data_IF_271445675434
#
_entry.id   IF_271445675434
#
_cell.length_a   1.000
_cell.length_b   1.000
_cell.length_c   1.000
_cell.angle_alpha   90.00
_cell.angle_beta   90.00
_cell.angle_gamma   90.00
#
_symmetry.space_group_name_H-M   'P 1'
#
loop_
_entity.id
_entity.type
_entity.pdbx_description
1 polymer ?
#
# COMPACT_ATOMS: atom_id res chain seq x y z
N UNK A 1 -27.49 11.59 7.65
CA UNK A 1 -27.35 11.22 6.81
C UNK A 1 -25.94 10.26 6.78
N UNK A 2 -25.52 8.78 6.72
CA UNK A 2 -24.61 8.27 7.01
C UNK A 2 -23.67 8.03 5.87
N UNK A 3 -22.77 8.04 6.68
CA UNK A 3 -21.46 8.33 5.64
C UNK A 3 -21.00 7.48 4.49
N UNK A 4 -21.51 6.20 5.09
CA UNK A 4 -21.68 4.71 3.90
C UNK A 4 -22.40 5.46 2.71
N UNK A 5 -22.75 6.33 2.44
CA UNK A 5 -23.50 6.66 1.13
C UNK A 5 -22.02 6.98 0.08
N UNK A 6 -20.89 7.50 0.73
CA UNK A 6 -19.48 8.02 -0.04
C UNK A 6 -19.27 6.82 -0.48
N UNK A 7 -19.58 5.90 -0.70
CA UNK A 7 -18.25 4.67 -0.71
C UNK A 7 -19.46 3.99 -1.71
N UNK A 8 -20.52 3.98 -2.15
CA UNK A 8 -21.20 4.07 -3.41
C UNK A 8 -20.63 3.71 -4.67
N UNK A 9 -20.41 2.74 -5.51
CA UNK A 9 -19.64 3.15 -6.67
C UNK A 9 -18.33 3.11 -6.53
N UNK A 10 -18.17 2.91 -5.33
CA UNK A 10 -16.65 2.83 -5.26
C UNK A 10 -16.17 1.94 -5.24
N UNK A 11 -14.77 1.16 -5.93
CA UNK A 11 -13.85 -0.03 -5.12
C UNK A 11 -13.47 0.33 -3.97
N UNK A 12 -13.90 -0.12 -2.90
CA UNK A 12 -12.91 0.17 -1.35
C UNK A 12 -12.54 -1.39 -1.10
N UNK A 13 -10.97 -1.01 -0.49
CA UNK A 13 -9.92 -2.29 -0.18
C UNK A 13 -9.78 -1.73 0.76
N UNK A 14 -9.80 -2.81 1.65
CA UNK A 14 -9.49 -2.62 3.17
C UNK A 14 -8.22 -3.48 4.07
N UNK A 15 -7.46 -2.68 4.00
CA UNK A 15 -6.03 -3.15 5.04
C UNK A 15 -6.17 -3.25 6.28
N UNK A 16 -6.48 -4.52 6.84
CA UNK A 16 -6.51 -4.18 8.18
C UNK A 16 -5.57 -4.64 9.19
N UNK A 17 -5.33 -3.92 10.25
CA UNK A 17 -3.80 -4.19 11.19
C UNK A 17 -3.72 -5.71 11.66
N UNK A 18 -2.79 -5.88 12.06
CA UNK A 18 -2.23 -7.34 12.29
C UNK A 18 -2.84 -7.36 13.35
N UNK A 19 -3.67 -8.84 13.38
CA UNK A 19 -4.65 -8.89 14.66
C UNK A 19 -6.23 -8.18 14.92
N UNK A 20 -6.58 -7.51 13.40
CA UNK A 20 -7.98 -6.98 13.46
C UNK A 20 -9.00 -7.55 12.07
N UNK A 21 -7.73 -8.46 12.04
CA UNK A 21 -8.77 -9.09 10.36
C UNK A 21 -10.49 -9.59 10.92
N UNK A 22 -10.87 -10.46 11.80
CA UNK A 22 -11.81 -10.99 11.80
C UNK A 22 -13.21 -9.73 12.05
N UNK A 23 -12.50 -8.47 13.16
CA UNK A 23 -13.35 -7.42 12.85
C UNK A 23 -13.88 -6.65 11.44
N UNK A 24 -12.66 -6.39 10.70
CA UNK A 24 -12.72 -6.12 9.29
C UNK A 24 -13.57 -6.68 8.23
N UNK A 25 -13.13 -7.81 9.15
CA UNK A 25 -13.91 -8.95 8.00
C UNK A 25 -15.68 -9.00 7.79
N UNK A 26 -16.15 -8.45 9.09
CA UNK A 26 -17.32 -8.60 9.62
C UNK A 26 -17.71 -7.17 8.39
N UNK A 27 -16.86 -5.68 8.90
CA UNK A 27 -17.21 -4.95 8.72
C UNK A 27 -17.23 -4.65 7.05
N UNK A 28 -16.51 -5.46 6.38
CA UNK A 28 -16.51 -5.82 4.93
C UNK A 28 -17.31 -6.72 4.22
N UNK A 29 -18.31 -7.27 5.11
CA UNK A 29 -19.46 -8.01 4.86
C UNK A 29 -20.95 -7.33 4.94
N UNK A 30 -20.68 -6.50 6.34
CA UNK A 30 -21.65 -4.80 6.54
C UNK A 30 -21.96 -4.08 5.26
N UNK A 31 -20.72 -4.15 4.77
CA UNK A 31 -20.54 -3.20 3.71
C UNK A 31 -20.78 -3.81 2.03
N UNK A 32 -20.72 -4.96 1.61
CA UNK A 32 -21.13 -5.65 0.99
C UNK A 32 -22.75 -5.69 0.68
N UNK A 33 -23.15 -6.03 2.10
CA UNK A 33 -24.49 -6.28 1.96
C UNK A 33 -25.47 -4.81 1.82
N UNK A 34 -24.25 -3.82 1.84
CA UNK A 34 -25.12 -2.08 1.18
C UNK A 34 -24.40 -1.78 -0.20
N UNK A 35 -24.40 -2.79 -1.20
CA UNK A 35 -23.97 -2.76 -2.70
C UNK A 35 -23.13 -2.28 -2.58
N UNK A 36 -21.66 -2.31 -1.61
CA UNK A 36 -20.52 -1.38 -1.67
C UNK A 36 -19.42 -2.59 -2.11
N UNK A 37 -18.50 -2.40 -3.13
CA UNK A 37 -17.68 -3.28 -3.67
C UNK A 37 -16.46 -3.56 -2.32
N UNK A 38 -16.18 -4.22 -1.70
CA UNK A 38 -14.92 -4.35 -0.96
C UNK A 38 -14.61 -5.35 -0.69
N UNK A 39 -13.05 -5.15 -0.92
CA UNK A 39 -12.41 -5.95 -1.16
C UNK A 39 -11.45 -6.15 0.45
N UNK A 40 -11.00 -7.30 1.11
CA UNK A 40 -10.06 -7.33 2.33
C UNK A 40 -8.98 -8.09 1.79
N UNK A 41 -7.71 -7.41 2.69
CA UNK A 41 -7.08 -8.08 2.08
C UNK A 41 -6.04 -8.92 3.19
N UNK A 42 -5.78 -10.10 2.65
CA UNK A 42 -5.30 -10.88 4.04
C UNK A 42 -3.35 -10.90 4.06
N UNK A 43 -2.86 -10.38 3.01
CA UNK A 43 -1.57 -10.07 3.32
C UNK A 43 -0.95 -9.97 4.25
N UNK A 44 -1.51 -9.32 5.45
CA UNK A 44 -0.72 -9.07 6.42
C UNK A 44 -1.09 -9.84 7.16
N UNK A 45 -2.12 -10.74 7.39
CA UNK A 45 -2.37 -11.80 8.27
C UNK A 45 -1.52 -13.04 7.65
N UNK A 46 -1.32 -13.05 6.24
CA UNK A 46 -0.53 -14.86 5.99
C UNK A 46 0.69 -14.63 5.97
N UNK A 47 1.47 -12.91 5.87
CA UNK A 47 2.90 -13.17 5.49
C UNK A 47 3.62 -12.22 6.93
N UNK A 48 2.80 -11.85 7.98
CA UNK A 48 3.41 -11.24 8.86
C UNK A 48 3.87 -12.37 9.86
N UNK A 49 5.27 -12.19 10.37
CA UNK A 49 6.08 -13.29 10.84
C UNK A 49 5.91 -12.96 12.53
N UNK A 50 5.65 -13.71 13.35
CA UNK A 50 5.40 -14.29 14.64
C UNK A 50 5.95 -11.97 15.45
N UNK A 51 6.61 -12.45 15.39
CA UNK A 51 7.75 -10.96 15.39
C UNK A 51 6.83 -9.73 15.12
N UNK A 52 6.33 -9.38 13.85
CA UNK A 52 6.01 -8.75 12.97
C UNK A 52 4.21 -8.43 14.11
N UNK A 53 3.62 -9.78 14.03
CA UNK A 53 2.74 -10.04 14.92
C UNK A 53 2.05 -9.36 16.15
N UNK A 54 3.80 -9.78 17.01
CA UNK A 54 3.64 -8.77 18.38
C UNK A 54 3.64 -7.43 18.26
N UNK A 55 4.75 -7.19 17.51
CA UNK A 55 5.06 -5.78 17.44
C UNK A 55 3.70 -4.89 16.77
N UNK A 56 2.77 -5.41 16.56
CA UNK A 56 1.60 -4.75 16.17
C UNK A 56 1.84 -3.86 14.46
N UNK A 57 2.05 -4.56 13.52
CA UNK A 57 2.69 -3.86 12.55
C UNK A 57 1.86 -3.83 11.81
N UNK A 58 1.92 -2.54 10.88
CA UNK A 58 0.52 -2.32 10.02
C UNK A 58 1.16 -1.83 8.37
N UNK A 59 0.19 -1.91 7.73
CA UNK A 59 0.68 -2.10 5.70
C UNK A 59 1.31 -0.52 5.65
N UNK A 60 1.30 0.40 6.58
CA UNK A 60 2.29 1.86 6.13
C UNK A 60 3.74 1.06 6.87
N UNK A 61 4.38 0.17 7.68
CA UNK A 61 5.56 -0.40 8.33
C UNK A 61 5.99 -0.95 7.04
N UNK A 62 4.85 -2.12 6.17
CA UNK A 62 5.55 -2.97 5.60
C UNK A 62 5.91 -2.00 4.00
N UNK A 63 4.92 -1.09 3.75
CA UNK A 63 5.27 0.16 2.25
C UNK A 63 6.78 0.18 3.15
N UNK A 64 7.20 1.52 4.08
CA UNK A 64 8.33 1.70 4.48
C UNK A 64 9.40 0.57 3.94
N UNK A 65 9.36 -0.38 5.01
CA UNK A 65 10.38 -1.06 4.56
C UNK A 65 11.03 -2.32 3.40
N UNK A 66 8.99 -1.81 2.47
CA UNK A 66 9.75 -2.23 1.22
C UNK A 66 10.86 -0.91 0.91
N UNK A 67 11.86 -0.76 0.73
CA UNK A 67 12.95 0.24 0.19
C UNK A 67 12.34 0.43 -1.36
N UNK A 68 12.08 1.89 -1.74
CA UNK A 68 11.81 1.85 -3.48
C UNK A 68 12.91 0.83 -4.00
N UNK A 69 12.38 -0.02 -4.86
CA UNK A 69 13.46 -0.92 -5.97
C UNK A 69 14.26 0.21 -6.30
N UNK A 70 15.52 -0.03 -6.07
CA UNK A 70 16.69 0.90 -6.65
C UNK A 70 16.28 0.98 -8.08
N UNK A 71 15.58 2.25 -8.29
CA UNK A 71 15.60 2.54 -9.91
C UNK A 71 16.72 2.27 -10.29
N UNK A 72 16.47 1.41 -11.99
CA UNK A 72 17.80 1.54 -12.96
C UNK A 72 18.49 3.20 -13.04
N UNK A 73 17.56 4.04 -12.63
CA UNK A 73 18.07 5.67 -12.63
C UNK A 73 19.32 5.92 -11.50
N UNK A 74 19.05 5.52 -10.44
CA UNK A 74 19.42 5.12 -9.30
C UNK A 74 21.43 4.64 -9.34
N UNK A 75 20.92 2.93 -9.69
CA UNK A 75 22.17 2.19 -9.77
C UNK A 75 23.07 3.12 -11.10
N UNK A 76 22.32 3.47 -11.81
CA UNK A 76 23.11 3.94 -13.15
C UNK A 76 23.80 5.95 -12.88
N UNK A 77 22.99 6.29 -11.67
CA UNK A 77 23.39 7.42 -11.16
C UNK A 77 24.78 7.23 -10.11
N UNK A 78 24.89 6.45 -9.32
CA UNK A 78 26.01 5.62 -8.49
C UNK A 78 27.12 5.34 -9.92
N UNK A 79 27.03 4.51 -10.45
CA UNK A 79 28.15 4.48 -11.46
C UNK A 79 28.40 5.71 -12.27
N UNK A 80 27.66 6.04 -12.91
CA UNK A 80 28.54 7.81 -13.40
C UNK A 80 27.53 8.73 -12.80
N UNK A 81 28.27 9.61 -12.05
CA UNK A 81 27.58 10.78 -11.57
C UNK A 81 27.47 12.09 -12.51
N UNK A 82 28.03 11.99 -13.59
CA UNK A 82 27.47 12.89 -14.78
C UNK A 82 26.44 12.60 -15.88
N UNK A 83 25.63 11.68 -15.17
CA UNK A 83 24.39 11.41 -15.62
C UNK A 83 23.26 12.54 -14.96
N UNK A 84 23.37 12.63 -14.09
CA UNK A 84 22.58 14.05 -13.71
C UNK A 84 22.83 14.99 -14.68
N UNK A 85 23.97 15.60 -14.88
CA UNK A 85 24.23 16.83 -15.80
C UNK A 85 23.60 16.43 -17.70
N UNK A 86 23.20 15.25 -17.48
CA UNK A 86 22.81 14.49 -18.97
C UNK A 86 21.38 14.81 -18.46
N UNK A 87 20.66 14.44 -17.50
CA UNK A 87 19.56 14.54 -17.09
C UNK A 87 18.65 16.22 -17.39
N UNK A 88 19.70 16.88 -16.40
CA UNK A 88 19.58 18.30 -16.43
C UNK A 88 19.22 19.16 -18.23
N UNK A 89 20.63 18.84 -18.45
CA UNK A 89 20.92 19.07 -20.06
C UNK A 89 19.48 18.91 -21.33
N UNK A 90 18.85 17.32 -20.97
CA UNK A 90 18.06 17.39 -21.97
C UNK A 90 16.54 17.12 -21.58
N UNK A 91 16.29 17.61 -20.12
CA UNK A 91 15.15 17.83 -19.62
C UNK A 91 14.44 16.42 -19.29
N UNK A 92 15.25 15.39 -19.02
CA UNK A 92 14.22 13.84 -19.09
C UNK A 92 13.53 13.73 -17.48
N UNK A 93 12.55 14.62 -17.26
CA UNK A 93 11.74 14.47 -16.48
C UNK A 93 10.59 13.72 -17.10
N UNK A 94 9.91 13.17 -15.65
CA UNK A 94 8.81 12.81 -16.48
C UNK A 94 7.37 13.31 -16.52
N UNK A 95 7.04 13.12 -17.74
CA UNK A 95 5.77 13.94 -18.19
C UNK A 95 4.69 13.96 -17.25
#
# INVERSE_FOLDING_TARGET
>A
MSESHILRDRKVVLFPDINAFEDWEMKAKQLKARDIQVELFSYLEEHATDEQRHNGYDIADFLIQSKPKESILDTMLKKNPHLVLLIEKFNLIEV
#
